data_IF_465680776879
#
_entry.id   IF_465680776879
#
_cell.length_a   1.000
_cell.length_b   1.000
_cell.length_c   1.000
_cell.angle_alpha   90.00
_cell.angle_beta   90.00
_cell.angle_gamma   90.00
#
_symmetry.space_group_name_H-M   'P 1'
#
loop_
_entity.id
_entity.type
_entity.pdbx_description
1 polymer ?
#
# COMPACT_ATOMS: atom_id res chain seq x y z
N UNK A 1 -10.54 -32.53 -4.00
CA UNK A 1 -10.29 -31.41 -2.85
C UNK A 1 -9.04 -30.85 -3.06
N UNK A 2 -9.55 -29.86 -3.07
CA UNK A 2 -8.26 -28.49 -3.23
C UNK A 2 -7.05 -28.27 -2.17
N UNK A 3 -6.02 -28.53 -2.24
CA UNK A 3 -5.51 -28.23 -1.92
C UNK A 3 -4.47 -27.16 -2.41
N UNK A 4 -5.13 -26.15 -2.39
CA UNK A 4 -4.89 -24.70 -3.15
C UNK A 4 -4.27 -23.71 -1.71
N UNK A 5 -3.63 -23.57 -1.71
CA UNK A 5 -3.22 -22.30 -0.87
C UNK A 5 -3.90 -21.34 -1.13
N UNK A 6 -4.46 -20.53 0.18
CA UNK A 6 -5.16 -19.15 0.30
C UNK A 6 -4.27 -18.37 -0.26
N UNK A 7 -4.39 -17.44 -0.68
CA UNK A 7 -4.26 -16.18 -1.33
C UNK A 7 -3.12 -15.52 -0.19
N UNK A 8 -3.53 -15.49 1.15
CA UNK A 8 -2.70 -15.00 2.06
C UNK A 8 -1.82 -15.58 2.11
N UNK A 9 -1.78 -17.12 2.32
CA UNK A 9 -0.76 -18.04 2.63
C UNK A 9 0.62 -18.13 2.04
N UNK A 10 -0.13 -17.65 0.44
CA UNK A 10 0.82 -17.51 -0.62
C UNK A 10 1.68 -16.63 -1.08
N UNK A 11 1.14 -15.22 -0.94
CA UNK A 11 1.52 -14.32 -0.71
C UNK A 11 2.57 -13.87 0.80
N UNK A 12 1.93 -14.38 2.03
CA UNK A 12 2.23 -13.31 3.31
C UNK A 12 3.74 -14.68 3.39
N UNK A 13 4.22 -15.59 2.77
CA UNK A 13 5.57 -16.26 3.13
C UNK A 13 6.11 -15.64 1.55
N UNK A 14 6.46 -14.63 0.75
CA UNK A 14 7.17 -14.15 0.27
C UNK A 14 7.93 -13.35 1.46
N UNK A 15 9.29 -13.19 1.10
CA UNK A 15 9.95 -12.27 1.46
C UNK A 15 10.38 -11.44 1.18
N UNK A 16 10.36 -9.83 1.70
CA UNK A 16 9.93 -9.13 1.07
C UNK A 16 11.70 -7.68 1.35
N UNK A 17 12.74 -8.33 2.26
CA UNK A 17 13.09 -7.91 3.42
C UNK A 17 14.53 -7.28 2.30
N UNK A 18 14.46 -7.84 0.73
CA UNK A 18 15.45 -7.13 -0.07
C UNK A 18 15.01 -6.32 -0.57
N UNK A 19 14.02 -5.73 -0.41
CA UNK A 19 12.95 -4.82 -1.39
C UNK A 19 12.40 -3.63 -0.90
N UNK A 20 13.00 -3.72 0.68
CA UNK A 20 12.20 -2.49 1.35
C UNK A 20 13.35 -1.26 1.72
N UNK A 21 12.57 -0.11 1.38
CA UNK A 21 13.94 1.30 1.21
C UNK A 21 13.11 2.23 2.51
N UNK A 22 13.93 2.98 3.10
CA UNK A 22 13.73 3.72 4.09
C UNK A 22 14.18 4.79 3.65
N UNK A 23 13.37 6.21 3.85
CA UNK A 23 13.34 7.57 4.01
C UNK A 23 12.78 7.91 5.22
N UNK A 24 14.14 8.50 5.56
CA UNK A 24 13.81 9.07 7.11
C UNK A 24 13.47 7.86 8.22
N UNK A 25 12.08 8.39 8.61
CA UNK A 25 11.57 7.21 9.59
C UNK A 25 10.31 6.25 9.03
N UNK A 26 10.36 6.19 7.25
CA UNK A 26 9.29 5.78 7.03
C UNK A 26 10.12 4.35 6.31
N UNK A 27 9.43 3.33 6.44
CA UNK A 27 10.13 1.93 5.92
C UNK A 27 8.90 1.89 4.91
N UNK A 28 9.30 1.39 3.72
CA UNK A 28 8.21 0.97 2.88
C UNK A 28 8.61 -0.10 1.45
N UNK A 29 7.61 -1.26 1.01
CA UNK A 29 8.15 -2.05 0.10
C UNK A 29 8.20 -1.33 -1.30
N UNK A 30 8.81 -1.74 -2.35
CA UNK A 30 9.12 -1.26 -3.73
C UNK A 30 7.50 -1.53 -4.44
N UNK A 31 6.74 -0.17 -4.81
CA UNK A 31 5.41 -0.56 -4.93
C UNK A 31 5.77 -1.74 -6.44
N UNK A 32 6.80 -1.24 -6.85
CA UNK A 32 7.03 -1.67 -8.60
C UNK A 32 7.51 -3.55 -8.61
N UNK A 33 7.86 -3.43 -7.15
CA UNK A 33 8.13 -5.21 -7.10
C UNK A 33 7.01 -5.89 -6.23
N UNK A 34 6.51 -4.79 -5.39
CA UNK A 34 4.82 -5.70 -4.70
C UNK A 34 4.39 -6.04 -5.92
N UNK A 35 3.65 -5.37 -6.71
CA UNK A 35 3.02 -5.25 -8.15
C UNK A 35 3.53 -6.70 -9.47
N UNK A 36 4.70 -6.70 -8.87
CA UNK A 36 5.55 -7.58 -10.17
C UNK A 36 5.13 -9.44 -9.35
N UNK A 37 5.66 -8.97 -8.39
CA UNK A 37 5.31 -10.32 -7.39
C UNK A 37 3.84 -10.75 -7.33
N UNK A 38 2.92 -10.02 -7.17
CA UNK A 38 1.17 -9.92 -7.59
C UNK A 38 1.29 -10.79 -8.84
N UNK A 39 1.66 -10.36 -9.68
CA UNK A 39 1.13 -10.51 -11.07
C UNK A 39 1.87 -11.97 -11.09
N UNK A 40 3.39 -12.41 -10.68
CA UNK A 40 3.84 -13.36 -10.43
C UNK A 40 2.65 -15.08 -10.42
N UNK A 41 2.37 -14.15 -8.88
CA UNK A 41 1.31 -15.45 -8.55
C UNK A 41 -0.04 -15.60 -9.18
N UNK A 42 -0.65 -13.95 -9.42
CA UNK A 42 -2.24 -13.92 -9.55
C UNK A 42 -2.28 -13.07 -10.41
N UNK A 43 -1.75 -13.13 -11.97
CA UNK A 43 -1.97 -12.42 -12.91
C UNK A 43 -3.23 -11.72 -13.49
N UNK A 44 -4.45 -12.11 -13.19
CA UNK A 44 -5.64 -11.39 -12.60
C UNK A 44 -5.74 -10.53 -12.25
N UNK A 45 -4.99 -9.93 -11.49
CA UNK A 45 -5.27 -9.39 -10.00
C UNK A 45 -5.61 -7.80 -10.99
N UNK A 46 -6.23 -6.94 -10.46
CA UNK A 46 -6.64 -5.33 -10.67
C UNK A 46 -6.48 -4.41 -9.75
N UNK A 47 -6.49 -3.54 -10.30
CA UNK A 47 -6.68 -2.20 -8.96
C UNK A 47 -6.84 -1.08 -10.07
N UNK A 48 -7.39 0.25 -8.95
CA UNK A 48 -8.40 1.15 -9.45
C UNK A 48 -8.08 2.65 -8.09
N UNK A 49 -7.55 2.96 -8.91
CA UNK A 49 -7.40 4.36 -8.37
C UNK A 49 -8.71 4.92 -8.38
N UNK A 50 -8.95 6.18 -7.21
CA UNK A 50 -10.00 6.89 -6.81
C UNK A 50 -9.43 8.57 -7.07
N UNK A 51 -10.65 9.27 -7.63
CA UNK A 51 -9.94 10.60 -7.05
C UNK A 51 -9.55 11.02 -6.05
N UNK A 52 -8.43 11.50 -5.47
CA UNK A 52 -8.41 11.96 -4.38
C UNK A 52 -9.73 13.21 -3.86
N UNK A 53 -9.59 13.13 -2.87
CA UNK A 53 -10.52 14.32 -1.71
C UNK A 53 -9.97 15.09 -0.79
N UNK A 54 -10.02 16.42 -1.42
CA UNK A 54 -9.70 17.06 -0.67
C UNK A 54 -10.28 17.89 0.54
N UNK A 55 -9.91 17.84 1.36
CA UNK A 55 -10.06 18.72 2.92
C UNK A 55 -10.12 19.97 2.55
N UNK A 56 -11.45 20.63 3.65
CA UNK A 56 -11.69 22.02 4.26
C UNK A 56 -10.13 22.68 4.79
N UNK A 57 -9.44 21.47 5.42
CA UNK A 57 -7.85 22.43 5.42
C UNK A 57 -6.74 22.20 4.80
N UNK A 58 -7.23 21.74 3.71
CA UNK A 58 -6.43 21.76 2.67
C UNK A 58 -5.60 20.83 2.39
N UNK A 59 -5.53 20.00 3.13
CA UNK A 59 -4.74 18.57 2.87
C UNK A 59 -5.81 17.77 1.75
N UNK A 60 -5.52 16.00 1.59
CA UNK A 60 -5.81 15.74 0.48
C UNK A 60 -5.69 13.99 1.12
N UNK A 61 -6.92 13.19 0.76
CA UNK A 61 -6.56 11.54 1.26
C UNK A 61 -6.74 10.76 -0.46
N UNK A 62 -6.00 9.69 -0.68
CA UNK A 62 -6.22 8.84 -1.48
C UNK A 62 -6.63 7.72 -1.19
N UNK A 63 -7.09 6.47 -2.30
CA UNK A 63 -7.79 5.78 -2.15
C UNK A 63 -7.79 4.38 -3.37
N UNK A 64 -7.30 3.28 -3.13
CA UNK A 64 -6.73 2.45 -4.04
C UNK A 64 -7.65 1.41 -3.65
N UNK A 65 -8.07 0.54 -4.54
CA UNK A 65 -8.68 -0.83 -4.42
C UNK A 65 -8.07 -1.52 -5.37
N UNK A 66 -7.91 -3.12 -4.63
CA UNK A 66 -7.06 -4.13 -5.33
C UNK A 66 -7.21 -5.31 -5.39
N UNK A 67 -7.98 -6.41 -6.24
CA UNK A 67 -8.66 -7.05 -6.35
C UNK A 67 -7.96 -8.68 -6.94
N UNK A 68 -8.46 -9.33 -6.08
CA UNK A 68 -7.11 -10.55 -6.38
C UNK A 68 -7.78 -11.75 -6.24
N UNK A 69 -8.33 -12.80 -6.57
CA UNK A 69 -8.86 -13.74 -7.04
C UNK A 69 -10.78 -13.84 -6.69
N UNK A 70 -11.28 -12.85 -7.21
CA UNK A 70 -12.32 -12.49 -6.80
C UNK A 70 -12.37 -11.77 -5.67
N UNK A 71 -12.00 -11.31 -4.81
CA UNK A 71 -11.86 -10.56 -3.48
C UNK A 71 -10.76 -9.48 -3.52
N UNK A 72 -11.95 -8.21 -3.47
CA UNK A 72 -11.57 -6.61 -3.26
C UNK A 72 -11.09 -6.20 -2.26
N UNK A 73 -9.82 -5.33 -1.57
CA UNK A 73 -9.72 -4.42 -0.62
C UNK A 73 -9.92 -3.05 -0.98
N UNK A 74 -10.10 -2.29 -0.78
CA UNK A 74 -9.96 -0.90 -0.76
C UNK A 74 -9.31 -0.01 0.75
N UNK A 75 -8.16 0.34 0.44
CA UNK A 75 -7.45 1.38 1.38
C UNK A 75 -7.16 2.86 0.95
N UNK A 76 -7.53 3.60 2.05
CA UNK A 76 -7.16 4.76 2.03
C UNK A 76 -5.88 5.28 2.58
N UNK A 77 -5.45 6.36 2.35
CA UNK A 77 -4.03 7.23 2.79
C UNK A 77 -4.03 8.46 2.67
N UNK A 78 -3.65 9.42 3.97
CA UNK A 78 -3.09 10.69 3.90
C UNK A 78 -2.09 11.15 2.76
N UNK A 79 -2.26 12.45 2.09
CA UNK A 79 -1.40 12.62 1.16
C UNK A 79 -0.18 12.96 2.62
N UNK A 80 0.81 12.59 2.51
CA UNK A 80 1.78 13.00 3.68
C UNK A 80 3.38 12.95 3.34
N UNK A 81 3.74 13.63 3.95
CA UNK A 81 5.97 13.47 3.69
C UNK A 81 6.27 12.10 4.15
N UNK A 82 7.03 12.32 4.26
CA UNK A 82 7.78 10.72 5.16
C UNK A 82 8.25 10.97 6.37
N UNK A 83 7.59 12.04 7.55
CA UNK A 83 7.36 12.06 8.69
C UNK A 83 5.73 11.36 8.56
N UNK A 84 5.09 10.98 7.84
CA UNK A 84 3.91 10.94 7.64
C UNK A 84 2.79 12.04 8.31
N UNK A 85 3.29 13.11 7.73
CA UNK A 85 2.53 14.59 8.71
C UNK A 85 1.59 14.57 6.98
N UNK A 86 0.75 15.17 7.55
CA UNK A 86 -0.03 15.43 6.19
C UNK A 86 0.45 17.21 5.39
N UNK A 87 0.23 16.93 3.92
CA UNK A 87 1.26 17.64 3.01
C UNK A 87 -0.07 18.84 3.01
N UNK A 88 -0.29 20.27 3.29
CA UNK A 88 -1.15 21.34 2.89
C UNK A 88 -1.20 21.39 1.34
N UNK A 89 -1.96 21.68 0.86
CA UNK A 89 -1.94 21.57 -0.94
C UNK A 89 -1.12 20.70 -1.66
N UNK A 90 -1.19 19.80 -1.38
CA UNK A 90 -0.75 19.03 -2.05
C UNK A 90 -0.26 18.73 -3.28
N UNK A 91 0.48 18.62 -4.30
CA UNK A 91 0.40 19.08 -6.19
C UNK A 91 0.06 17.48 -6.32
N UNK A 92 0.04 17.45 -7.77
CA UNK A 92 0.32 16.17 -8.39
C UNK A 92 1.26 15.00 -8.32
N UNK A 93 2.57 15.64 -7.87
CA UNK A 93 3.45 14.91 -7.66
C UNK A 93 3.37 14.40 -6.09
N UNK A 94 3.15 14.74 -4.91
CA UNK A 94 2.86 14.44 -3.67
C UNK A 94 1.49 13.56 -3.88
N UNK A 95 0.22 13.37 -4.91
CA UNK A 95 -0.91 12.90 -4.81
C UNK A 95 -0.15 11.43 -5.20
N UNK A 96 0.63 11.42 -6.68
CA UNK A 96 1.19 10.32 -6.85
C UNK A 96 2.13 9.36 -6.00
N UNK A 97 2.56 10.08 -5.48
CA UNK A 97 2.86 9.00 -4.17
C UNK A 97 2.80 8.33 -3.35
N UNK A 98 2.00 8.79 -2.79
CA UNK A 98 0.41 8.38 -1.62
C UNK A 98 -0.18 7.58 -2.38
N UNK A 99 -0.52 7.53 -3.91
CA UNK A 99 -1.24 6.45 -4.36
C UNK A 99 -0.29 4.73 -4.38
N UNK A 100 0.97 5.56 -4.59
CA UNK A 100 1.82 4.47 -4.79
C UNK A 100 2.24 3.56 -3.17
N UNK A 101 1.89 4.52 -2.36
CA UNK A 101 2.12 4.15 -0.61
C UNK A 101 0.68 3.17 -0.67
N UNK A 102 -0.59 3.78 -1.18
CA UNK A 102 -1.73 3.06 -0.67
C UNK A 102 -1.65 1.88 -1.38
N UNK A 103 -1.30 1.81 -2.51
CA UNK A 103 -1.42 0.47 -3.52
C UNK A 103 -0.92 -0.36 -2.43
N UNK A 104 0.76 -0.49 -2.11
CA UNK A 104 1.40 -1.18 -1.85
C UNK A 104 0.59 -1.78 -0.26
N UNK A 105 0.42 -1.05 0.57
CA UNK A 105 -0.59 -0.98 1.67
C UNK A 105 -1.81 -1.80 1.69
N UNK A 106 -2.95 -2.02 0.36
CA UNK A 106 -3.36 -2.29 0.20
C UNK A 106 -3.29 -3.72 -0.30
N UNK A 107 -2.48 -3.88 -0.87
CA UNK A 107 -1.61 -5.28 -1.48
C UNK A 107 -1.41 -5.84 -0.34
N UNK A 108 -0.52 -5.48 0.86
CA UNK A 108 -0.37 -5.92 2.39
C UNK A 108 -1.62 -6.59 2.54
N UNK A 109 -2.45 -6.08 2.65
CA UNK A 109 -4.26 -6.71 3.09
C UNK A 109 -4.08 -7.97 2.50
N UNK A 110 -3.60 -8.27 1.67
CA UNK A 110 -3.79 -10.02 0.87
C UNK A 110 -2.40 -10.58 1.17
N UNK A 111 -1.52 -10.46 2.12
CA UNK A 111 -0.52 -10.75 2.79
C UNK A 111 0.69 -10.18 2.62
N UNK A 112 0.81 -9.93 1.22
CA UNK A 112 2.09 -9.74 0.80
C UNK A 112 3.07 -8.10 1.51
N UNK A 113 4.17 -8.57 2.28
CA UNK A 113 5.01 -7.59 3.01
C UNK A 113 4.18 -7.35 3.98
N UNK A 114 2.94 -7.30 4.32
CA UNK A 114 2.14 -6.44 5.57
C UNK A 114 3.18 -6.49 6.81
N UNK A 115 3.75 -7.64 7.22
CA UNK A 115 4.88 -7.42 8.24
C UNK A 115 5.55 -6.01 8.57
N UNK A 116 6.17 -5.53 6.91
CA UNK A 116 6.86 -4.08 7.17
C UNK A 116 5.68 -3.17 7.19
N UNK A 117 4.88 -2.84 7.41
CA UNK A 117 4.09 -1.48 8.19
C UNK A 117 3.75 -2.07 9.48
N UNK A 118 3.41 -3.08 10.39
CA UNK A 118 3.56 -3.43 11.57
C UNK A 118 3.69 -2.02 12.01
N UNK A 119 2.97 -1.63 12.76
CA UNK A 119 3.73 -0.37 14.04
C UNK A 119 3.63 1.27 13.33
N UNK A 120 4.09 1.16 11.85
CA UNK A 120 3.30 2.26 10.78
C UNK A 120 2.52 3.50 11.50
N UNK A 121 1.47 3.14 11.58
CA UNK A 121 0.66 3.54 11.98
C UNK A 121 0.47 3.81 13.39
N UNK A 122 1.20 3.33 14.21
CA UNK A 122 1.26 3.36 15.80
C UNK A 122 1.43 4.77 16.04
N UNK A 123 1.22 5.75 17.10
CA UNK A 123 1.38 7.22 17.82
C UNK A 123 2.55 6.76 18.30
N UNK A 124 3.40 8.05 17.56
CA UNK A 124 4.63 8.48 18.07
C UNK A 124 4.65 8.03 19.67
N UNK A 125 5.42 7.28 20.49
CA UNK A 125 5.90 7.73 21.58
C UNK A 125 6.94 8.98 21.85
N UNK A 126 5.82 9.49 22.75
CA UNK A 126 6.62 10.76 23.31
C UNK A 126 7.02 10.59 24.25
#
# INVERSE_FOLDING_TARGET
>A
MSNKKSVWATLSAIDCSDHVEQKGKLTYLSWAWAWQKLMEHYPDSTYEYYDPVFLEDGTAEVSVAVTVEGKTHRMWLPVMDNRNKSIPSPNSFDVNKARMRCLVKCIGFFGLGLYIYAGEDLPEAT
#
